data_IF_244506628796
#
_entry.id   IF_244506628796
#
_cell.length_a   1.000
_cell.length_b   1.000
_cell.length_c   1.000
_cell.angle_alpha   90.00
_cell.angle_beta   90.00
_cell.angle_gamma   90.00
#
_symmetry.space_group_name_H-M   'P 1'
#
loop_
_entity.id
_entity.type
_entity.pdbx_description
1 polymer ?
#
# COMPACT_ATOMS: atom_id res chain seq x y z
N UNK A 1 1.09 -14.85 -6.54
CA UNK A 1 1.59 -14.65 -5.33
C UNK A 1 2.14 -15.43 -3.82
N UNK A 2 3.59 -15.85 -3.64
CA UNK A 2 3.72 -16.90 -2.70
C UNK A 2 2.19 -16.61 -1.59
N UNK A 3 1.48 -17.77 -1.43
CA UNK A 3 1.06 -18.24 -0.86
C UNK A 3 0.97 -18.29 0.78
N UNK A 4 2.09 -18.12 1.38
CA UNK A 4 2.40 -18.20 2.67
C UNK A 4 2.86 -17.23 2.95
N UNK A 5 1.94 -16.10 3.44
CA UNK A 5 1.94 -14.91 3.94
C UNK A 5 0.98 -15.17 5.33
N UNK A 6 0.97 -15.38 6.57
CA UNK A 6 0.13 -15.77 7.63
C UNK A 6 -0.95 -14.52 8.40
N UNK A 7 -0.87 -13.54 7.60
CA UNK A 7 -0.83 -12.52 7.84
C UNK A 7 -2.31 -11.85 7.22
N UNK A 8 -3.92 -11.60 8.26
CA UNK A 8 -5.38 -11.54 7.70
C UNK A 8 -5.16 -10.37 7.75
N UNK A 9 -4.24 -9.19 8.51
CA UNK A 9 -4.73 -7.84 8.87
C UNK A 9 -3.67 -7.13 8.31
N UNK A 10 -3.75 -5.30 8.24
CA UNK A 10 -2.10 -4.92 7.84
C UNK A 10 -1.99 -4.54 8.91
N UNK A 11 -2.18 -4.70 10.52
CA UNK A 11 -1.46 -5.32 11.76
C UNK A 11 -0.73 -6.16 11.49
N UNK A 12 -0.88 -7.05 11.31
CA UNK A 12 -0.02 -8.72 11.38
C UNK A 12 1.02 -7.95 10.04
N UNK A 13 0.54 -7.31 9.08
CA UNK A 13 1.64 -7.58 8.04
C UNK A 13 2.86 -6.41 8.33
N UNK A 14 2.27 -5.10 8.77
CA UNK A 14 3.19 -4.30 9.81
C UNK A 14 3.91 -4.75 10.58
N UNK A 15 3.74 -5.27 11.45
CA UNK A 15 4.64 -6.21 12.78
C UNK A 15 5.37 -7.41 12.35
N UNK A 16 4.82 -7.97 10.76
CA UNK A 16 5.94 -9.15 10.24
C UNK A 16 7.44 -8.19 9.54
N UNK A 17 7.13 -7.12 9.18
CA UNK A 17 8.62 -6.36 8.94
C UNK A 17 9.03 -5.82 10.28
N UNK A 18 9.19 -6.08 11.31
CA UNK A 18 9.88 -5.77 12.81
C UNK A 18 10.24 -7.09 13.10
N UNK A 19 11.92 -6.99 13.91
CA UNK A 19 12.09 -7.95 14.26
C UNK A 19 11.96 -8.22 15.93
N UNK A 20 11.33 -6.76 16.66
CA UNK A 20 11.40 -6.40 17.70
C UNK A 20 9.82 -5.86 17.71
N UNK A 21 8.85 -6.12 18.89
CA UNK A 21 7.37 -5.16 18.81
C UNK A 21 7.73 -3.97 19.45
N UNK A 22 7.55 -2.98 18.31
CA UNK A 22 7.24 -1.79 18.45
C UNK A 22 6.76 -1.44 20.23
N UNK A 23 7.25 -0.34 20.62
CA UNK A 23 6.74 0.13 22.24
C UNK A 23 5.48 1.20 21.80
N UNK A 24 4.98 0.59 22.68
CA UNK A 24 3.04 1.42 22.50
C UNK A 24 3.52 3.24 23.03
N UNK A 25 2.70 3.82 21.94
CA UNK A 25 2.97 5.10 21.13
C UNK A 25 4.12 5.23 20.61
N UNK A 26 4.42 4.31 19.84
CA UNK A 26 5.83 4.91 18.93
C UNK A 26 5.04 5.15 17.95
N UNK A 27 5.56 5.62 16.40
CA UNK A 27 5.28 6.16 15.25
C UNK A 27 5.51 5.56 14.36
N UNK A 28 6.21 3.89 13.92
CA UNK A 28 7.13 3.57 13.00
C UNK A 28 7.19 4.14 11.61
N UNK A 29 7.68 3.72 10.39
CA UNK A 29 7.51 4.34 8.92
C UNK A 29 8.17 2.95 8.80
N UNK A 30 7.37 2.52 7.28
CA UNK A 30 7.37 1.44 6.81
C UNK A 30 7.23 1.33 4.94
N UNK A 31 8.34 0.64 4.48
CA UNK A 31 8.28 0.57 2.91
C UNK A 31 8.17 -0.86 2.31
N UNK A 32 7.25 -1.02 1.80
CA UNK A 32 6.47 -3.10 1.52
C UNK A 32 5.31 -2.57 0.35
N UNK A 33 5.59 -3.53 -0.44
CA UNK A 33 5.21 -4.03 -1.06
C UNK A 33 4.56 -2.64 -2.57
N UNK A 34 5.49 -1.79 -2.37
CA UNK A 34 5.33 -0.47 -3.03
C UNK A 34 4.18 0.68 -2.62
N UNK A 35 4.49 -0.15 -0.92
CA UNK A 35 3.84 1.28 -0.03
C UNK A 35 4.38 1.85 0.75
N UNK A 36 4.29 2.96 1.56
CA UNK A 36 4.91 3.59 2.46
C UNK A 36 3.76 4.08 3.12
N UNK A 37 3.96 3.08 4.73
CA UNK A 37 3.04 2.83 5.51
C UNK A 37 3.55 3.72 7.11
N UNK A 38 3.06 4.71 7.41
CA UNK A 38 3.26 5.12 8.67
C UNK A 38 2.37 4.85 9.91
N UNK A 39 2.75 4.39 10.62
CA UNK A 39 2.08 4.32 11.90
C UNK A 39 1.81 5.09 12.70
N UNK A 40 0.27 5.69 12.70
CA UNK A 40 0.27 6.83 13.58
C UNK A 40 -0.04 6.50 14.84
N UNK A 41 -1.05 4.95 15.60
CA UNK A 41 -1.73 4.83 16.57
C UNK A 41 -0.88 3.58 16.60
N UNK A 42 -0.57 3.31 18.05
CA UNK A 42 -0.14 1.57 18.47
C UNK A 42 -0.01 1.74 19.79
N UNK A 43 -1.21 1.06 20.72
CA UNK A 43 -1.80 0.53 21.92
C UNK A 43 -2.08 -1.03 21.96
N UNK A 44 -1.67 -1.22 23.30
CA UNK A 44 -2.17 -2.91 23.45
C UNK A 44 -1.17 -3.52 22.57
N UNK A 45 -0.15 -3.27 22.09
CA UNK A 45 0.55 -3.70 21.12
C UNK A 45 0.15 -4.38 19.85
N UNK A 46 -0.38 -3.63 19.35
CA UNK A 46 -2.22 -3.26 18.46
C UNK A 46 -1.62 -1.76 17.42
N UNK A 47 -1.79 -2.05 16.25
CA UNK A 47 -1.71 -0.90 15.26
C UNK A 47 -3.57 -0.20 15.07
N UNK A 48 -3.62 0.34 16.09
CA UNK A 48 -4.92 0.96 16.36
C UNK A 48 -5.52 1.64 14.45
N UNK A 49 -4.54 3.07 13.99
CA UNK A 49 -4.09 3.68 13.02
C UNK A 49 -3.31 4.06 12.14
N UNK A 50 -2.91 4.01 10.61
CA UNK A 50 -1.61 3.94 9.79
C UNK A 50 -2.39 5.00 8.68
N UNK A 51 -1.79 5.27 8.32
CA UNK A 51 -1.35 6.19 6.85
C UNK A 51 -0.86 5.60 5.63
N UNK A 52 -1.51 4.73 5.06
CA UNK A 52 -0.73 4.46 3.64
C UNK A 52 -1.22 5.13 2.50
N UNK A 53 0.38 5.32 2.10
CA UNK A 53 0.62 5.76 0.38
C UNK A 53 0.78 5.14 -0.64
N UNK A 54 0.29 4.88 -1.55
CA UNK A 54 1.13 4.50 -2.62
C UNK A 54 2.10 4.57 -3.14
N UNK A 55 3.65 4.30 -2.97
CA UNK A 55 4.68 4.69 -3.79
C UNK A 55 4.72 4.68 -5.31
N UNK A 56 4.91 5.42 -5.85
CA UNK A 56 5.27 6.19 -7.15
C UNK A 56 5.74 5.36 -7.69
N UNK A 57 5.47 4.18 -8.45
CA UNK A 57 6.27 3.21 -9.47
C UNK A 57 6.46 4.04 -10.87
N UNK A 58 8.00 3.44 -11.58
CA UNK A 58 8.24 4.37 -12.66
C UNK A 58 6.95 3.96 -13.86
N UNK A 59 6.12 2.93 -13.59
CA UNK A 59 4.72 2.13 -14.41
C UNK A 59 3.61 3.03 -13.93
N UNK A 60 3.22 3.74 -12.68
CA UNK A 60 1.95 5.01 -12.34
C UNK A 60 1.76 6.20 -13.60
N UNK A 61 2.18 6.25 -14.83
CA UNK A 61 2.01 7.04 -15.80
C UNK A 61 1.21 6.55 -16.88
N UNK A 62 1.07 5.22 -16.80
CA UNK A 62 0.36 3.87 -17.85
C UNK A 62 -0.91 4.62 -17.94
N UNK A 63 -1.57 4.49 -16.51
CA UNK A 63 -3.37 4.44 -16.08
C UNK A 63 -3.68 5.47 -16.46
N UNK A 64 -2.74 6.76 -16.97
CA UNK A 64 -3.47 7.68 -16.76
C UNK A 64 -3.32 8.62 -18.29
N UNK A 65 -4.09 7.59 -19.10
CA UNK A 65 -3.97 7.65 -20.66
C UNK A 65 -5.41 8.37 -21.01
N UNK A 66 -5.04 9.80 -21.42
CA UNK A 66 -7.01 10.14 -21.74
C UNK A 66 -7.08 10.33 -23.17
N UNK A 67 -6.25 8.97 -24.14
CA UNK A 67 -5.42 9.24 -25.17
C UNK A 67 -6.63 7.51 -25.86
N UNK A 68 -7.32 7.12 -25.21
CA UNK A 68 -8.41 5.33 -25.19
C UNK A 68 -9.69 6.07 -25.47
N UNK A 69 -9.94 7.31 -25.23
CA UNK A 69 -11.24 7.77 -25.51
C UNK A 69 -11.51 8.05 -26.63
N UNK A 70 -10.60 9.12 -27.15
CA UNK A 70 -10.49 9.02 -28.81
C UNK A 70 -10.68 8.28 -29.43
N UNK A 71 -9.86 6.90 -29.33
CA UNK A 71 -9.53 5.86 -30.38
C UNK A 71 -10.71 5.01 -30.53
N UNK A 72 -11.16 5.08 -29.23
CA UNK A 72 -12.52 4.43 -29.42
C UNK A 72 -13.93 5.05 -29.93
N UNK A 73 -14.04 6.30 -30.14
CA UNK A 73 -14.91 7.16 -30.91
C UNK A 73 -14.20 7.10 -32.18
N UNK A 74 -13.28 7.16 -32.76
CA UNK A 74 -12.73 6.61 -34.21
C UNK A 74 -13.11 5.39 -34.80
N UNK A 75 -13.10 4.40 -33.97
CA UNK A 75 -13.29 3.06 -34.34
C UNK A 75 -15.01 2.82 -34.29
N UNK A 76 -15.81 3.29 -34.40
CA UNK A 76 -17.37 3.51 -34.34
C UNK A 76 -17.90 3.72 -35.78
N UNK A 77 -17.26 4.76 -36.30
CA UNK A 77 -17.55 5.47 -37.30
C UNK A 77 -17.07 4.75 -39.12
N UNK A 78 -16.64 3.65 -38.92
CA UNK A 78 -16.39 2.71 -40.15
C UNK A 78 -17.20 1.30 -40.22
#
# INVERSE_FOLDING_TARGET
LPEDEDYDTLGGLIFSQFTTIPQDGSTPDLDCFGLHIHVEKLEDHRVETALVTKLATEDDHADDHPETLLDRLRSRDD
#
